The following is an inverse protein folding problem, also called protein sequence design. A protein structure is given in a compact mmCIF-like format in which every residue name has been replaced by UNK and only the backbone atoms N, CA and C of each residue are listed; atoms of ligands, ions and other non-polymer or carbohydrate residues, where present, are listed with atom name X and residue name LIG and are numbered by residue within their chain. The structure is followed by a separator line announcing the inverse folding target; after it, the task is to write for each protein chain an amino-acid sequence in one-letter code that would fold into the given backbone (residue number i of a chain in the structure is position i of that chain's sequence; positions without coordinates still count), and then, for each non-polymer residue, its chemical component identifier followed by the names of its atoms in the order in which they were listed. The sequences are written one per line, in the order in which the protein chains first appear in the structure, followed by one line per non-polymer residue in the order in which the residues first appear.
data_IF_449675384805
#
_entry.id   IF_449675384805
#
_cell.length_a   1.000
_cell.length_b   1.000
_cell.length_c   1.000
_cell.angle_alpha   90.00
_cell.angle_beta   90.00
_cell.angle_gamma   90.00
#
_symmetry.space_group_name_H-M   'P 1'
#
loop_
_entity.id
_entity.type
_entity.pdbx_description
1 polymer ?
#
# COMPACT_ATOMS: atom_id res chain seq x y z
N UNK A 1 40.40 -40.86 22.71
CA UNK A 1 39.48 -39.27 22.96
C UNK A 1 38.95 -39.91 24.12
N UNK A 2 38.18 -39.54 24.68
CA UNK A 2 36.94 -39.69 25.55
C UNK A 2 35.67 -39.45 24.92
N UNK A 3 34.32 -40.50 24.43
CA UNK A 3 33.51 -39.97 23.83
C UNK A 3 32.70 -39.00 24.12
N UNK A 4 31.97 -38.09 23.97
CA UNK A 4 31.19 -37.01 24.41
C UNK A 4 29.73 -38.30 25.22
N UNK A 5 29.89 -38.43 26.43
CA UNK A 5 28.61 -39.03 26.92
C UNK A 5 27.36 -38.19 26.59
N UNK A 6 26.17 -38.40 25.94
CA UNK A 6 25.11 -37.54 25.42
C UNK A 6 24.01 -37.60 26.28
N UNK A 7 24.23 -36.97 26.62
CA UNK A 7 22.93 -36.86 28.21
C UNK A 7 21.43 -37.13 28.00
N UNK A 8 20.86 -38.16 27.90
CA UNK A 8 20.34 -39.19 27.95
C UNK A 8 19.40 -39.31 29.06
N UNK A 9 19.08 -37.62 29.26
CA UNK A 9 18.25 -36.75 30.15
C UNK A 9 16.81 -37.46 30.41
N UNK A 10 16.63 -38.45 30.89
CA UNK A 10 14.93 -39.11 31.14
C UNK A 10 13.90 -38.03 31.07
N UNK A 11 13.28 -38.31 30.38
CA UNK A 11 12.14 -36.86 30.35
C UNK A 11 11.23 -37.22 31.45
N UNK A 12 11.45 -36.36 32.00
CA UNK A 12 10.47 -36.29 33.55
C UNK A 12 9.35 -35.79 33.37
N UNK A 13 8.17 -36.26 33.80
CA UNK A 13 6.92 -35.97 33.74
C UNK A 13 6.82 -35.10 34.67
N UNK A 14 6.41 -33.43 35.02
CA UNK A 14 6.33 -32.48 35.96
C UNK A 14 4.72 -33.21 36.40
N UNK A 15 4.38 -33.79 37.50
CA UNK A 15 3.15 -34.09 37.77
C UNK A 15 2.53 -32.82 38.08
N UNK A 16 3.02 -31.69 38.71
CA UNK A 16 2.03 -30.36 38.73
C UNK A 16 1.65 -29.67 37.59
N UNK A 17 1.83 -30.23 36.62
CA UNK A 17 1.91 -29.06 35.21
C UNK A 17 0.37 -29.88 34.40
N UNK A 18 -0.60 -29.23 34.42
CA UNK A 18 -1.33 -29.70 33.82
C UNK A 18 -0.93 -29.36 31.68
N UNK A 19 -0.39 -30.00 31.24
CA UNK A 19 -0.10 -30.11 29.96
C UNK A 19 -1.13 -29.41 29.14
N UNK A 20 -2.08 -30.05 28.93
CA UNK A 20 -3.48 -29.72 28.23
C UNK A 20 -3.37 -28.00 28.42
N UNK A 21 -3.83 -27.74 29.51
CA UNK A 21 -4.13 -26.71 29.93
C UNK A 21 -3.05 -25.56 29.47
N UNK A 22 -1.69 -25.83 29.31
CA UNK A 22 -0.27 -25.21 28.44
C UNK A 22 -0.47 -25.16 27.70
N UNK A 23 -0.63 -26.71 26.41
CA UNK A 23 -1.09 -26.57 25.22
C UNK A 23 -1.91 -25.42 24.68
N UNK A 24 -3.25 -25.28 25.68
CA UNK A 24 -4.00 -24.29 25.37
C UNK A 24 -3.81 -22.84 25.05
N UNK A 25 -3.54 -22.49 26.29
CA UNK A 25 -2.65 -21.14 26.67
C UNK A 25 -1.75 -20.51 25.49
N UNK A 26 -0.72 -21.37 25.11
CA UNK A 26 0.00 -21.32 24.37
C UNK A 26 -0.38 -21.06 22.52
N UNK A 27 -1.87 -22.01 22.41
CA UNK A 27 -1.91 -22.56 21.14
C UNK A 27 -2.86 -20.64 20.64
N UNK A 28 -3.78 -20.64 22.15
CA UNK A 28 -4.04 -19.59 22.41
C UNK A 28 -3.22 -18.05 21.99
N UNK A 29 -2.42 -18.02 22.63
CA UNK A 29 -1.22 -17.01 22.45
C UNK A 29 -0.42 -17.04 21.06
N UNK A 30 -0.25 -18.22 20.00
CA UNK A 30 0.26 -18.19 19.37
C UNK A 30 -0.62 -18.10 17.61
N UNK A 31 -2.50 -17.89 18.33
CA UNK A 31 -3.18 -17.29 17.03
C UNK A 31 -2.83 -15.92 16.85
N UNK A 32 -2.49 -15.92 15.33
CA UNK A 32 -2.66 -14.13 14.74
C UNK A 32 -3.68 -13.04 14.98
N UNK A 33 -3.37 -11.95 15.41
CA UNK A 33 -4.14 -11.05 15.35
C UNK A 33 -4.74 -10.92 13.69
N UNK A 34 -5.88 -10.79 13.09
CA UNK A 34 -5.67 -10.47 11.90
C UNK A 34 -6.84 -9.24 11.61
N UNK A 35 -6.26 -8.48 10.45
CA UNK A 35 -7.18 -6.93 10.68
C UNK A 35 -8.11 -7.21 9.80
N UNK A 36 -7.52 -7.81 8.75
CA UNK A 36 -8.33 -8.11 7.28
C UNK A 36 -9.80 -8.87 7.47
N UNK A 37 -11.11 -8.28 7.30
CA UNK A 37 -12.28 -8.71 7.76
C UNK A 37 -12.78 -10.10 7.12
N UNK A 38 -12.31 -10.07 5.64
CA UNK A 38 -12.06 -11.68 4.44
C UNK A 38 -11.53 -12.62 5.34
N UNK A 39 -10.40 -12.39 5.63
CA UNK A 39 -9.62 -13.56 6.25
C UNK A 39 -10.20 -13.82 7.33
N UNK A 40 -10.49 -12.89 8.37
CA UNK A 40 -10.71 -13.10 10.26
C UNK A 40 -12.56 -13.90 9.54
N UNK A 41 -13.47 -13.55 8.83
CA UNK A 41 -14.54 -14.34 8.77
C UNK A 41 -14.57 -15.32 7.80
N UNK A 42 -13.44 -15.76 6.85
CA UNK A 42 -12.93 -17.46 6.81
C UNK A 42 -12.07 -18.10 7.37
N UNK A 43 -11.58 -17.62 8.43
CA UNK A 43 -10.29 -18.05 9.25
C UNK A 43 -11.11 -19.06 9.80
N UNK A 44 -10.53 -20.58 10.16
CA UNK A 44 -10.43 -21.60 11.36
C UNK A 44 -9.51 -21.73 12.58
N UNK A 45 -9.95 -21.70 13.22
CA UNK A 45 -9.08 -21.81 14.42
C UNK A 45 -8.66 -23.33 14.61
N UNK A 46 -9.33 -23.86 14.12
CA UNK A 46 -8.64 -25.68 14.27
C UNK A 46 -7.30 -25.97 13.21
N UNK A 47 -7.32 -25.60 12.21
CA UNK A 47 -6.62 -25.22 11.56
C UNK A 47 -5.03 -24.87 11.45
N UNK A 48 -3.99 -25.15 10.76
CA UNK A 48 -2.73 -24.50 11.19
C UNK A 48 -3.11 -22.99 9.94
N UNK A 49 -2.04 -22.03 10.45
CA UNK A 49 -2.08 -20.71 9.79
C UNK A 49 -2.25 -21.33 8.39
N UNK A 50 -0.73 -22.14 7.64
CA UNK A 50 -0.49 -22.32 6.65
C UNK A 50 -1.63 -22.77 6.15
N UNK A 51 -2.55 -23.64 6.30
CA UNK A 51 -3.55 -24.42 5.75
C UNK A 51 -5.08 -23.38 5.57
N UNK A 52 -4.83 -22.78 6.59
CA UNK A 52 -6.09 -21.57 6.13
C UNK A 52 -5.98 -20.69 5.57
N UNK A 53 -4.15 -20.25 4.82
CA UNK A 53 -3.90 -19.54 4.29
C UNK A 53 -4.31 -20.15 2.52
N UNK A 54 -3.60 -21.48 2.65
CA UNK A 54 -3.87 -22.39 1.43
C UNK A 54 -5.24 -22.56 1.18
N UNK A 55 -6.30 -22.92 1.98
CA UNK A 55 -7.55 -23.04 1.49
C UNK A 55 -8.76 -21.47 1.00
N UNK A 56 -7.82 -20.17 1.38
CA UNK A 56 -8.22 -19.16 0.97
C UNK A 56 -7.11 -18.55 -0.67
N UNK A 57 -6.30 -19.57 -1.04
CA UNK A 57 -5.58 -19.37 -1.83
C UNK A 57 -4.41 -18.23 -1.44
N UNK A 58 -4.14 -18.04 -0.27
CA UNK A 58 -3.13 -17.03 -0.26
C UNK A 58 -1.72 -18.16 0.34
N UNK A 59 -0.90 -17.23 -0.08
CA UNK A 59 0.48 -17.59 -0.07
C UNK A 59 1.32 -17.39 1.29
N UNK A 60 1.54 -18.45 2.27
CA UNK A 60 1.93 -18.37 3.52
C UNK A 60 3.36 -17.87 3.94
N UNK A 61 3.96 -18.27 2.57
CA UNK A 61 5.29 -18.08 2.60
C UNK A 61 5.84 -17.30 1.08
N UNK A 62 6.02 -15.84 1.53
CA UNK A 62 6.10 -14.98 0.43
C UNK A 62 7.16 -15.95 -0.77
N UNK A 63 8.75 -16.01 -0.10
CA UNK A 63 9.19 -16.21 -0.45
C UNK A 63 9.61 -17.43 -1.42
N UNK A 64 8.74 -19.10 -1.29
CA UNK A 64 8.53 -19.51 -1.27
C UNK A 64 6.99 -19.32 -2.65
N UNK A 65 6.60 -18.60 -2.26
CA UNK A 65 5.51 -18.17 -3.78
C UNK A 65 5.94 -17.56 -4.61
N UNK A 66 7.38 -16.76 -4.40
CA UNK A 66 7.48 -15.64 -5.28
C UNK A 66 9.45 -15.56 -4.95
N UNK A 67 10.03 -16.83 -5.45
CA UNK A 67 11.51 -17.12 -5.56
C UNK A 67 12.13 -15.82 -5.97
N UNK A 68 12.96 -15.23 -5.07
CA UNK A 68 13.82 -13.83 -6.09
C UNK A 68 15.26 -15.12 -6.59
N UNK A 69 15.13 -14.69 -7.92
CA UNK A 69 16.11 -15.60 -8.63
C UNK A 69 17.34 -14.76 -8.27
N UNK A 70 17.92 -15.74 -7.09
CA UNK A 70 19.71 -15.29 -6.79
C UNK A 70 20.57 -15.20 -8.27
N UNK A 71 20.83 -14.47 -8.42
CA UNK A 71 22.12 -14.37 -10.01
C UNK A 71 23.04 -15.38 -9.47
N UNK A 72 23.08 -16.14 -10.16
CA UNK A 72 23.94 -17.78 -9.66
C UNK A 72 25.07 -17.12 -10.56
N UNK A 73 26.11 -16.89 -9.68
CA UNK A 73 27.91 -16.83 -10.46
C UNK A 73 28.04 -18.38 -10.40
N UNK A 74 28.43 -19.03 -12.21
CA UNK A 74 28.19 -20.41 -12.70
C UNK A 74 28.88 -21.14 -11.76
N UNK A 75 28.38 -21.72 -10.68
CA UNK A 75 29.17 -23.38 -9.93
C UNK A 75 27.59 -23.79 -9.57
N UNK A 76 27.40 -25.04 -10.00
CA UNK A 76 26.89 -26.06 -9.63
C UNK A 76 25.21 -26.21 -9.42
N UNK A 77 24.25 -26.54 -10.58
CA UNK A 77 23.45 -26.55 -10.91
C UNK A 77 23.05 -27.95 -9.84
N UNK A 78 22.89 -27.91 -8.75
CA UNK A 78 21.97 -28.89 -8.05
C UNK A 78 20.38 -28.31 -8.32
N UNK A 79 20.16 -29.81 -9.66
CA UNK A 79 18.41 -29.74 -9.45
C UNK A 79 17.54 -29.98 -7.90
N UNK A 80 17.68 -28.50 -7.34
CA UNK A 80 16.75 -28.88 -6.22
C UNK A 80 15.13 -28.45 -6.86
N UNK A 81 14.84 -29.78 -6.88
CA UNK A 81 13.15 -30.06 -6.71
C UNK A 81 12.30 -29.12 -7.09
N UNK A 82 11.91 -29.13 -8.96
CA UNK A 82 10.61 -28.71 -9.07
C UNK A 82 9.95 -29.94 -8.34
N UNK A 83 9.51 -29.43 -7.03
CA UNK A 83 8.06 -29.51 -6.09
C UNK A 83 6.95 -29.34 -6.54
N UNK A 84 6.64 -30.40 -7.98
CA UNK A 84 5.00 -29.85 -8.49
C UNK A 84 4.44 -29.69 -6.84
N UNK A 85 4.05 -28.38 -7.39
CA UNK A 85 3.17 -27.74 -6.24
C UNK A 85 1.83 -28.61 -6.85
N UNK A 86 1.30 -29.44 -5.56
CA UNK A 86 0.38 -30.07 -5.82
C UNK A 86 -0.56 -28.92 -5.27
N UNK A 87 -1.62 -28.66 -6.46
CA UNK A 87 -2.31 -27.79 -6.83
C UNK A 87 -3.26 -27.60 -5.42
N UNK A 88 -2.77 -26.69 -4.74
CA UNK A 88 -3.85 -26.93 -3.32
C UNK A 88 -5.17 -26.81 -3.73
N UNK A 89 -5.93 -27.50 -4.00
CA UNK A 89 -7.90 -27.24 -4.43
C UNK A 89 -7.86 -26.06 -3.08
N UNK A 90 -8.32 -24.76 -3.84
CA UNK A 90 -8.58 -23.42 -3.39
C UNK A 90 -10.09 -23.94 -2.87
N UNK A 91 -10.21 -24.01 -1.60
CA UNK A 91 -11.50 -24.40 -1.14
C UNK A 91 -12.33 -23.18 -0.77
N UNK A 92 -12.04 -21.82 -0.63
CA UNK A 92 -12.45 -20.86 -0.18
C UNK A 92 -12.15 -19.52 -1.16
N UNK A 93 -12.63 -19.63 -2.63
CA UNK A 93 -12.03 -18.82 -3.59
C UNK A 93 -12.74 -17.40 -3.40
N UNK A 94 -14.02 -17.58 -2.53
CA UNK A 94 -14.58 -15.77 -2.52
C UNK A 94 -13.67 -15.22 -1.79
N UNK A 95 -13.02 -15.23 -0.90
CA UNK A 95 -12.12 -14.49 0.54
C UNK A 95 -11.00 -13.83 -0.96
N UNK A 96 -10.29 -14.23 -1.94
CA UNK A 96 -9.85 -13.44 -3.05
C UNK A 96 -10.49 -13.01 -3.62
N UNK A 97 -11.55 -13.34 -4.40
CA UNK A 97 -12.82 -12.67 -4.97
C UNK A 97 -12.97 -10.89 -4.91
N UNK A 98 -13.64 -11.20 -3.29
CA UNK A 98 -14.00 -9.87 -2.56
C UNK A 98 -12.88 -8.97 -2.22
N UNK A 99 -11.75 -9.66 -1.63
CA UNK A 99 -10.48 -8.74 -1.59
C UNK A 99 -9.85 -8.15 -3.13
N UNK A 100 -9.89 -8.90 -3.96
CA UNK A 100 -9.63 -8.62 -5.37
C UNK A 100 -10.67 -7.39 -5.97
N UNK A 101 -12.15 -7.46 -5.66
CA UNK A 101 -12.82 -6.40 -5.70
C UNK A 101 -12.84 -5.33 -4.78
N UNK A 102 -12.33 -5.34 -4.01
CA UNK A 102 -12.44 -4.06 -3.16
C UNK A 102 -10.70 -3.64 -3.44
N UNK A 103 -9.83 -4.10 -3.27
CA UNK A 103 -8.53 -3.27 -4.16
C UNK A 103 -8.50 -3.19 -5.42
N UNK A 104 -9.22 -3.38 -5.77
CA UNK A 104 -10.27 -2.82 -7.40
C UNK A 104 -10.87 -1.00 -7.66
N UNK A 105 -11.50 -1.43 -6.33
CA UNK A 105 -11.69 0.12 -5.93
C UNK A 105 -11.03 1.05 -6.33
N UNK A 106 -10.89 2.47 -6.75
CA UNK A 106 -10.28 3.79 -7.01
C UNK A 106 -10.47 4.24 -5.51
N UNK A 107 -8.93 4.60 -4.82
CA UNK A 107 -8.95 5.39 -3.71
C UNK A 107 -9.29 7.04 -3.15
N UNK A 108 -10.30 6.98 -2.54
CA UNK A 108 -10.60 8.53 -2.98
C UNK A 108 -9.57 9.53 -2.20
N UNK A 109 -8.80 10.28 -2.91
CA UNK A 109 -7.87 11.05 -2.99
C UNK A 109 -8.46 12.08 -2.29
N UNK A 110 -8.34 12.50 -0.98
CA UNK A 110 -8.71 13.56 -0.14
C UNK A 110 -7.27 14.88 -0.58
N UNK A 111 -6.56 14.99 -1.92
CA UNK A 111 -5.66 16.18 -2.26
C UNK A 111 -6.42 17.60 -2.28
N UNK A 112 -5.99 18.23 -1.44
CA UNK A 112 -6.43 19.60 -2.02
C UNK A 112 -5.40 20.29 -1.69
N UNK A 113 -5.47 21.76 -2.37
CA UNK A 113 -4.60 22.94 -2.29
C UNK A 113 -4.61 24.02 -1.11
N UNK A 114 -3.43 24.63 -0.96
CA UNK A 114 -3.12 24.82 -0.12
C UNK A 114 -3.93 26.40 -0.47
N UNK A 115 -4.54 26.92 0.65
CA UNK A 115 -5.32 27.82 0.41
C UNK A 115 -4.43 29.23 -0.15
N UNK A 116 -3.33 29.76 0.15
CA UNK A 116 -2.18 30.49 -0.82
C UNK A 116 -2.24 30.18 -1.70
N UNK A 117 -1.94 28.90 -2.45
CA UNK A 117 -1.25 28.71 -3.61
C UNK A 117 -2.51 28.82 -4.54
N UNK A 118 -3.79 28.98 -3.88
CA UNK A 118 -5.08 29.41 -4.67
C UNK A 118 -5.21 30.54 -5.20
N UNK A 119 -4.73 32.05 -4.19
CA UNK A 119 -4.88 33.02 -3.57
C UNK A 119 -3.95 33.70 -4.62
N UNK A 120 -2.33 32.99 -4.54
CA UNK A 120 -1.10 33.33 -5.65
C UNK A 120 -1.75 33.24 -7.12
N UNK A 121 -2.47 31.97 -7.31
CA UNK A 121 -2.55 31.70 -8.94
C UNK A 121 -3.93 32.53 -8.90
N UNK A 122 -4.67 33.08 -8.43
CA UNK A 122 -6.14 33.65 -8.85
C UNK A 122 -5.11 34.68 -9.28
N UNK A 123 -4.56 35.54 -8.38
CA UNK A 123 -3.56 36.76 -8.50
C UNK A 123 -2.94 37.08 -9.57
N UNK A 124 -2.23 35.81 -9.67
CA UNK A 124 -1.12 35.97 -11.16
C UNK A 124 -2.10 35.74 -12.14
N UNK A 125 -2.90 35.29 -12.88
CA UNK A 125 -4.52 34.73 -13.83
C UNK A 125 -4.75 36.08 -13.67
N UNK A 126 -5.26 36.83 -13.04
CA UNK A 126 -6.14 37.91 -12.96
C UNK A 126 -5.26 39.09 -13.64
N UNK A 127 -4.11 39.72 -13.23
CA UNK A 127 -2.95 40.54 -13.46
C UNK A 127 -1.91 40.44 -14.47
N UNK A 128 -1.90 39.15 -15.28
CA UNK A 128 -0.66 38.54 -16.02
C UNK A 128 -1.57 37.68 -16.78
N UNK A 129 -2.64 37.39 -16.89
CA UNK A 129 -3.35 35.86 -17.45
C UNK A 129 -2.20 35.47 -17.79
N UNK A 130 -2.23 34.69 -19.32
CA UNK A 130 -1.10 33.33 -19.36
C UNK A 130 -0.07 33.72 -19.99
N UNK A 131 0.55 35.42 -19.36
CA UNK A 131 2.33 35.45 -19.42
C UNK A 131 3.21 35.42 -18.25
N UNK A 132 3.59 34.12 -18.44
CA UNK A 132 4.23 33.43 -17.35
C UNK A 132 5.74 34.34 -17.08
N UNK A 133 5.45 35.09 -18.17
CA UNK A 133 7.31 35.52 -18.03
C UNK A 133 7.09 36.94 -17.10
N UNK A 134 6.01 37.63 -17.05
CA UNK A 134 5.75 38.91 -16.47
C UNK A 134 5.29 38.35 -15.16
N UNK A 135 4.67 37.32 -14.76
CA UNK A 135 4.42 36.46 -13.58
C UNK A 135 5.47 36.40 -12.95
N UNK A 136 6.80 35.86 -13.21
CA UNK A 136 8.05 35.61 -12.61
C UNK A 136 8.53 36.64 -11.90
N UNK A 137 7.72 38.17 -12.76
CA UNK A 137 9.32 39.14 -12.28
C UNK A 137 7.74 40.16 -11.56
N UNK A 138 6.51 39.56 -11.20
CA UNK A 138 5.68 39.99 -10.31
C UNK A 138 6.18 40.05 -8.79
N UNK A 139 5.90 41.22 -8.00
CA UNK A 139 6.13 41.60 -6.67
C UNK A 139 6.11 40.18 -6.22
N UNK A 140 4.66 40.01 -5.69
CA UNK A 140 3.68 38.87 -5.30
C UNK A 140 4.78 37.30 -5.37
N UNK A 141 5.73 37.31 -6.63
CA UNK A 141 6.53 36.28 -6.84
C UNK A 141 7.64 35.84 -6.12
N UNK A 142 7.26 36.10 -4.41
CA UNK A 142 8.76 36.30 -3.42
C UNK A 142 9.46 35.40 -3.49
N UNK A 143 9.26 34.24 -3.87
CA UNK A 143 9.93 32.58 -3.96
C UNK A 143 10.81 33.07 -5.11
N UNK A 144 10.51 34.20 -6.19
CA UNK A 144 11.19 33.91 -7.32
C UNK A 144 11.08 32.57 -7.98
N UNK A 145 9.88 32.28 -8.47
CA UNK A 145 9.79 30.84 -9.15
C UNK A 145 9.56 31.38 -10.49
N UNK A 146 10.25 30.27 -11.25
CA UNK A 146 10.34 30.45 -12.52
C UNK A 146 9.43 30.37 -13.20
N UNK A 147 9.38 30.96 -14.80
CA UNK A 147 8.23 30.72 -15.46
C UNK A 147 7.38 29.12 -15.97
N UNK A 148 8.47 28.23 -15.99
CA UNK A 148 8.23 26.85 -15.27
C UNK A 148 7.11 26.69 -14.59
N UNK A 149 7.97 26.59 -13.46
CA UNK A 149 7.46 26.76 -11.80
C UNK A 149 6.29 27.23 -11.60
N UNK A 150 5.62 28.10 -11.82
CA UNK A 150 4.48 29.32 -12.12
C UNK A 150 3.42 28.39 -12.62
N UNK A 151 3.44 27.74 -14.58
CA UNK A 151 2.36 26.93 -15.01
C UNK A 151 2.59 26.40 -14.03
N UNK A 152 3.35 25.46 -13.82
CA UNK A 152 3.18 23.50 -13.07
C UNK A 152 1.89 24.12 -11.92
N UNK A 153 2.31 25.42 -11.08
CA UNK A 153 1.61 25.56 -10.06
C UNK A 153 0.24 25.85 -10.57
N UNK A 154 -0.09 26.77 -11.69
CA UNK A 154 -1.25 26.97 -12.31
C UNK A 154 -1.77 25.79 -12.80
N UNK A 155 -1.36 24.39 -13.64
CA UNK A 155 -1.75 23.55 -14.13
C UNK A 155 -2.11 22.85 -12.88
N UNK A 156 -1.44 22.94 -11.58
CA UNK A 156 -2.06 21.95 -10.97
C UNK A 156 -3.06 22.73 -10.46
N UNK A 157 -3.21 23.62 -9.82
CA UNK A 157 -4.97 24.46 -10.06
C UNK A 157 -5.76 24.23 -10.68
N UNK A 158 -5.60 23.85 -12.24
CA UNK A 158 -6.95 23.62 -13.12
C UNK A 158 -6.77 22.37 -12.80
N UNK A 159 -6.27 21.42 -12.72
CA UNK A 159 -6.37 19.68 -12.53
C UNK A 159 -7.19 19.52 -11.20
N UNK A 160 -6.99 20.30 -9.69
CA UNK A 160 -7.64 19.89 -8.87
C UNK A 160 -9.48 20.86 -8.56
N UNK A 161 -9.27 22.22 -9.47
CA UNK A 161 -10.42 22.45 -9.28
C UNK A 161 -11.10 23.38 -11.09
N UNK A 162 -11.35 22.30 -11.90
CA UNK A 162 -11.50 22.22 -13.33
C UNK A 162 -12.88 23.30 -13.17
N UNK A 163 -13.76 23.42 -12.70
CA UNK A 163 -15.21 24.46 -12.68
C UNK A 163 -15.06 25.34 -11.78
N UNK A 164 -14.06 25.59 -10.88
CA UNK A 164 -13.93 26.92 -10.05
C UNK A 164 -12.92 27.86 -11.10
N UNK A 165 -11.72 26.93 -11.64
CA UNK A 165 -10.67 27.96 -13.01
C UNK A 165 -11.96 28.19 -13.95
N UNK A 166 -13.20 27.66 -14.88
CA UNK A 166 -13.85 27.99 -15.86
C UNK A 166 -14.46 29.20 -15.21
N UNK A 167 -15.02 29.01 -14.07
CA UNK A 167 -16.20 30.34 -13.19
C UNK A 167 -15.35 31.37 -13.45
N UNK A 168 -14.07 31.36 -12.81
CA UNK A 168 -13.11 32.44 -12.76
C UNK A 168 -12.45 33.01 -13.55
N UNK A 169 -12.17 32.13 -15.31
CA UNK A 169 -11.66 33.09 -16.27
C UNK A 169 -12.89 33.29 -16.59
N UNK A 170 -14.32 32.86 -16.86
CA UNK A 170 -15.72 33.71 -16.98
C UNK A 170 -15.83 34.60 -16.63
N UNK A 171 -15.28 34.99 -15.19
CA UNK A 171 -15.37 36.40 -14.53
C UNK A 171 -14.36 37.11 -15.05
N UNK A 172 -13.17 36.82 -15.30
CA UNK A 172 -12.19 37.92 -15.84
C UNK A 172 -12.68 38.30 -17.01
N UNK A 173 -13.66 37.58 -18.17
CA UNK A 173 -13.86 38.20 -19.26
C UNK A 173 -15.08 39.24 -19.15
N UNK A 174 -16.07 38.94 -17.90
CA UNK A 174 -16.74 40.09 -17.99
C UNK A 174 -15.98 41.18 -17.33
N UNK A 175 -15.13 41.15 -16.58
CA UNK A 175 -14.51 42.31 -15.74
C UNK A 175 -14.01 43.75 -17.10
N UNK A 176 -13.44 42.62 -18.02
CA UNK A 176 -12.54 43.30 -19.09
C UNK A 176 -13.56 43.81 -20.17
N UNK A 177 -15.26 43.79 -20.17
CA UNK A 177 -15.96 43.93 -21.41
C UNK A 177 -16.91 45.30 -20.11
N UNK A 178 -16.76 45.12 -18.98
CA UNK A 178 -17.16 46.08 -18.52
C UNK A 178 -16.80 47.40 -18.61
N UNK A 179 -15.06 47.75 -18.86
CA UNK A 179 -14.01 48.57 -18.59
C UNK A 179 -13.93 49.56 -20.15
N UNK A 180 -14.45 48.75 -21.13
CA UNK A 180 -14.81 49.64 -22.00
C UNK A 180 -15.70 50.66 -22.55
#
# INVERSE_FOLDING_TARGET
MPKAKGKNRRQKFAYGLNRKRLYRSARRKAAPRIECSHIRHAWDATKSVAQNLAEMGLAGDPNKAVPIAKRRLQRMETESDGQEQDKMLVRKPYVLSEMEFEASLPEKKSNTLSRDLIDYVRYMIQNHGENYKEMARDEKNYYQDTPKQIKRKISVYKNFYPEEYKDFVASLKQEKMDVQ
#
